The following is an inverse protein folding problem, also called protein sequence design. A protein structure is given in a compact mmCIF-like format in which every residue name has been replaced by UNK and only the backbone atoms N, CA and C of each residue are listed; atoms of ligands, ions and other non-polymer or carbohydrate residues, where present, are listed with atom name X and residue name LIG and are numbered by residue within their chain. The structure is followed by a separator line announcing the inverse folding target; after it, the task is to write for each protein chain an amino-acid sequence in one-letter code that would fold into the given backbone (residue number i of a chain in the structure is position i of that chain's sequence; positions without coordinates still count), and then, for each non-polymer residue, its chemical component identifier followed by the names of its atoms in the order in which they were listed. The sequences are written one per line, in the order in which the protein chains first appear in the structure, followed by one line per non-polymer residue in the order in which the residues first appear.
data_IF_198383740395
#
_entry.id   IF_198383740395
#
_cell.length_a   1.000
_cell.length_b   1.000
_cell.length_c   1.000
_cell.angle_alpha   90.00
_cell.angle_beta   90.00
_cell.angle_gamma   90.00
#
_symmetry.space_group_name_H-M   'P 1'
#
loop_
_entity.id
_entity.type
_entity.pdbx_description
1 polymer ?
#
# COMPACT_ATOMS: atom_id res chain seq x y z
N UNK A 1 -1.37 26.49 6.12
CA UNK A 1 -1.78 25.47 6.68
C UNK A 1 -1.83 24.44 6.07
N UNK A 2 -0.89 23.57 5.98
CA UNK A 2 -0.49 21.97 5.62
C UNK A 2 -0.95 20.94 6.62
N UNK A 3 -1.47 19.98 5.87
CA UNK A 3 -1.62 17.97 6.36
C UNK A 3 -0.01 17.87 6.24
N UNK A 4 0.55 17.08 6.71
CA UNK A 4 1.62 15.75 6.57
C UNK A 4 1.41 14.53 5.81
N UNK A 5 1.46 14.57 5.06
CA UNK A 5 1.07 12.82 4.06
C UNK A 5 2.23 11.95 4.14
N UNK A 6 3.30 12.20 5.05
CA UNK A 6 4.32 11.43 5.50
C UNK A 6 4.18 9.84 5.26
N UNK A 7 3.02 9.61 6.08
CA UNK A 7 2.51 7.94 5.97
C UNK A 7 1.84 7.80 4.71
N UNK A 8 1.68 8.50 4.00
CA UNK A 8 1.43 8.15 2.31
C UNK A 8 2.36 7.83 1.45
N UNK A 9 3.37 8.79 1.62
CA UNK A 9 4.58 8.52 0.84
C UNK A 9 4.80 7.61 1.12
N UNK A 10 5.37 6.43 1.77
CA UNK A 10 5.70 5.23 2.32
C UNK A 10 4.79 4.40 1.80
N UNK A 11 4.74 3.98 0.07
CA UNK A 11 4.29 3.10 -0.29
C UNK A 11 5.01 1.86 0.33
N UNK A 12 4.43 0.97 0.44
CA UNK A 12 4.92 -0.11 0.94
C UNK A 12 5.44 -0.68 -0.07
N UNK A 13 6.79 -0.59 -0.25
CA UNK A 13 7.72 -0.96 -1.49
C UNK A 13 7.11 -1.99 -1.50
N UNK A 14 7.17 -2.84 -2.78
CA UNK A 14 7.19 -3.95 -2.59
C UNK A 14 7.70 -4.95 -2.44
N UNK A 15 9.49 -4.13 -2.09
CA UNK A 15 10.46 -5.03 -1.95
C UNK A 15 10.04 -5.46 -0.10
N UNK A 16 9.42 -4.61 0.64
CA UNK A 16 9.14 -5.41 2.03
C UNK A 16 8.53 -7.14 1.85
N UNK A 17 7.38 -6.68 1.46
CA UNK A 17 6.11 -8.06 0.99
C UNK A 17 7.13 -9.02 -0.10
N UNK A 18 8.35 -8.69 -1.00
CA UNK A 18 9.22 -9.49 -1.33
C UNK A 18 10.22 -9.95 -0.93
N UNK A 19 10.93 -9.03 0.16
CA UNK A 19 11.77 -9.38 1.33
C UNK A 19 10.71 -10.65 2.18
N UNK A 20 9.87 -10.19 2.30
CA UNK A 20 9.31 -11.35 3.43
C UNK A 20 9.15 -12.82 2.71
N UNK A 21 8.45 -12.36 1.54
CA UNK A 21 8.49 -13.76 0.35
C UNK A 21 9.61 -14.26 0.23
N UNK A 22 10.74 -13.44 -0.04
CA UNK A 22 12.07 -14.47 -0.13
C UNK A 22 12.68 -15.14 0.82
N UNK A 23 12.52 -14.24 2.26
CA UNK A 23 12.56 -15.28 3.46
C UNK A 23 11.98 -16.39 3.55
N UNK A 24 10.74 -16.25 3.64
CA UNK A 24 9.78 -17.20 3.64
C UNK A 24 10.16 -18.76 2.68
N UNK A 25 10.42 -18.40 1.42
CA UNK A 25 10.72 -19.09 0.20
C UNK A 25 12.12 -19.81 0.87
N UNK A 26 12.96 -19.30 1.36
CA UNK A 26 14.74 -19.76 1.57
C UNK A 26 14.28 -20.77 3.20
N UNK A 27 13.44 -20.44 3.85
CA UNK A 27 13.38 -20.89 5.05
C UNK A 27 12.33 -22.49 5.07
N UNK A 28 11.75 -21.97 4.02
CA UNK A 28 10.81 -23.42 3.58
C UNK A 28 11.75 -25.06 2.98
N UNK A 29 12.42 -23.89 1.47
CA UNK A 29 13.49 -24.61 1.56
C UNK A 29 14.73 -25.55 2.16
N UNK A 30 15.23 -24.69 3.00
CA UNK A 30 16.07 -25.31 4.54
C UNK A 30 15.47 -26.19 4.88
N UNK A 31 14.14 -25.88 5.45
CA UNK A 31 13.18 -26.95 6.47
C UNK A 31 13.01 -28.34 5.45
N UNK A 32 12.70 -28.08 3.96
CA UNK A 32 12.56 -29.24 2.97
C UNK A 32 13.87 -30.16 3.06
N UNK A 33 14.62 -29.29 2.78
CA UNK A 33 16.20 -30.08 2.87
C UNK A 33 16.74 -30.76 3.66
N UNK A 34 16.11 -29.88 5.32
CA UNK A 34 16.50 -31.03 6.54
C UNK A 34 15.89 -32.03 6.44
N UNK A 35 14.23 -31.87 6.69
CA UNK A 35 13.48 -33.35 6.91
C UNK A 35 13.55 -34.07 5.44
N UNK A 36 13.72 -33.87 4.30
CA UNK A 36 14.45 -34.53 3.40
C UNK A 36 15.42 -35.51 3.66
N UNK A 37 16.57 -34.63 4.19
CA UNK A 37 17.81 -35.80 4.70
C UNK A 37 17.24 -36.31 5.78
N UNK A 38 16.47 -36.04 6.93
CA UNK A 38 15.88 -37.20 7.84
C UNK A 38 15.15 -38.10 7.40
N UNK A 39 14.42 -37.87 6.34
CA UNK A 39 13.82 -39.16 5.96
C UNK A 39 14.37 -40.07 5.32
N UNK A 40 15.13 -39.78 4.60
CA UNK A 40 15.72 -40.56 3.47
C UNK A 40 17.52 -40.26 3.72
N UNK A 41 18.11 -41.01 5.26
CA UNK A 41 19.89 -41.23 4.99
C UNK A 41 20.38 -41.52 4.25
N UNK A 42 20.17 -42.84 3.33
CA UNK A 42 20.57 -43.67 2.47
C UNK A 42 20.47 -43.09 1.17
N UNK A 43 20.19 -42.37 0.65
CA UNK A 43 19.85 -42.21 -0.44
C UNK A 43 20.50 -40.95 -1.12
N UNK A 44 20.88 -39.97 -0.35
CA UNK A 44 20.76 -38.90 -0.27
C UNK A 44 21.64 -37.99 -1.44
N UNK A 45 22.00 -38.25 -2.97
CA UNK A 45 22.97 -38.04 -3.49
C UNK A 45 22.77 -38.44 -5.46
N UNK A 46 21.71 -38.72 -5.49
CA UNK A 46 21.45 -38.85 -7.19
C UNK A 46 21.12 -37.75 -7.99
N UNK A 47 21.50 -37.24 -8.36
CA UNK A 47 21.32 -35.68 -9.69
C UNK A 47 19.90 -36.18 -10.23
N UNK A 48 18.86 -36.85 -10.23
CA UNK A 48 17.10 -37.05 -10.21
C UNK A 48 16.97 -35.85 -9.05
N UNK A 49 17.26 -36.13 -7.77
CA UNK A 49 16.91 -35.87 -6.66
C UNK A 49 16.40 -34.38 -6.73
N UNK A 50 17.44 -33.43 -7.23
CA UNK A 50 17.83 -32.08 -7.46
C UNK A 50 16.27 -31.77 -7.92
N UNK A 51 15.43 -31.90 -9.09
CA UNK A 51 14.48 -31.84 -9.47
C UNK A 51 13.25 -31.91 -8.83
N UNK A 52 13.28 -32.75 -7.51
CA UNK A 52 12.40 -33.56 -7.13
C UNK A 52 12.02 -32.78 -5.81
N UNK A 53 13.51 -31.79 -5.06
CA UNK A 53 13.24 -31.09 -4.07
C UNK A 53 13.14 -29.81 -4.93
N UNK A 54 13.08 -29.65 -5.86
CA UNK A 54 13.80 -27.96 -6.76
C UNK A 54 11.43 -28.10 -6.75
N UNK A 55 11.09 -28.88 -7.15
CA UNK A 55 9.66 -29.12 -7.47
C UNK A 55 8.97 -29.11 -5.99
N UNK A 56 9.23 -29.64 -5.17
CA UNK A 56 8.46 -29.50 -3.47
C UNK A 56 8.81 -28.25 -3.14
N UNK A 57 9.80 -27.89 -2.69
CA UNK A 57 10.42 -26.73 -2.97
C UNK A 57 9.42 -25.06 -3.57
N UNK A 58 9.42 -25.45 -5.07
CA UNK A 58 8.26 -24.91 -5.93
C UNK A 58 7.11 -25.03 -5.64
N UNK A 59 6.32 -26.00 -5.35
CA UNK A 59 4.63 -26.21 -4.45
C UNK A 59 4.50 -25.84 -3.54
N UNK A 60 5.25 -25.97 -2.51
CA UNK A 60 5.44 -25.08 -1.17
C UNK A 60 5.06 -24.04 -1.16
N UNK A 61 6.47 -23.05 -2.20
CA UNK A 61 6.46 -21.63 -2.53
C UNK A 61 4.94 -21.13 -3.17
N UNK A 62 4.43 -21.57 -4.46
CA UNK A 62 3.50 -21.72 -5.03
C UNK A 62 1.98 -21.88 -4.16
N UNK A 63 2.02 -22.56 -3.19
CA UNK A 63 0.90 -22.69 -2.55
C UNK A 63 1.25 -21.51 -1.21
N UNK A 64 1.98 -21.25 -0.71
CA UNK A 64 2.27 -20.39 0.26
C UNK A 64 2.15 -18.94 -0.39
N UNK A 65 2.58 -18.55 -1.56
CA UNK A 65 2.53 -17.33 -2.56
C UNK A 65 0.59 -17.43 -2.48
N UNK A 66 0.38 -18.60 -3.10
CA UNK A 66 -1.53 -18.61 -2.74
C UNK A 66 -2.39 -18.23 -1.81
N UNK A 67 -1.76 -18.73 -1.03
CA UNK A 67 -2.50 -19.15 0.64
C UNK A 67 -2.49 -17.08 0.92
N UNK A 68 -1.04 -16.24 0.25
CA UNK A 68 -0.67 -14.93 0.74
C UNK A 68 -1.88 -14.53 -0.31
N UNK A 69 -2.01 -15.05 -1.66
CA UNK A 69 -3.00 -14.09 -2.27
C UNK A 69 -4.45 -14.70 -1.66
N UNK A 70 -4.96 -15.69 -0.85
CA UNK A 70 -6.02 -16.10 -0.83
C UNK A 70 -6.24 -15.44 0.79
N UNK A 71 -5.78 -15.42 1.29
CA UNK A 71 -5.30 -14.53 2.83
C UNK A 71 -5.84 -13.09 1.94
N UNK A 72 -6.66 -12.75 1.78
CA UNK A 72 -7.20 -11.26 1.63
C UNK A 72 -6.82 -11.27 3.82
N UNK A 73 -5.24 -10.60 3.57
CA UNK A 73 -4.97 -9.78 4.37
C UNK A 73 -5.85 -8.59 4.94
N UNK A 74 -6.89 -8.52 5.61
CA UNK A 74 -8.43 -7.76 5.86
C UNK A 74 -7.56 -5.91 5.30
N UNK A 75 -7.89 -5.81 4.44
CA UNK A 75 -8.12 -4.37 3.92
C UNK A 75 -9.13 -3.44 4.67
N UNK A 76 -9.84 -4.05 5.68
CA UNK A 76 -10.59 -3.36 6.65
C UNK A 76 -9.74 -2.37 6.96
N UNK A 77 -8.82 -1.62 6.54
CA UNK A 77 -9.18 -0.03 6.94
C UNK A 77 -9.23 0.37 5.55
N UNK A 78 -10.50 1.08 5.39
CA UNK A 78 -10.72 1.62 4.00
C UNK A 78 -9.18 2.38 3.92
N UNK A 79 -8.62 1.60 2.36
CA UNK A 79 -7.58 1.89 2.10
C UNK A 79 -7.87 3.73 1.18
N UNK A 80 -8.38 4.62 2.23
CA UNK A 80 -8.96 5.94 1.48
C UNK A 80 -7.94 6.29 0.87
N UNK A 81 -8.52 6.33 -0.41
CA UNK A 81 -7.74 7.05 -1.58
C UNK A 81 -7.18 8.34 -0.83
N UNK A 82 -5.97 8.98 -1.67
CA UNK A 82 -5.76 10.01 -1.42
C UNK A 82 -6.63 11.20 -0.88
N UNK A 83 -7.71 11.15 -2.26
CA UNK A 83 -8.69 12.01 -2.16
C UNK A 83 -9.67 11.88 -0.85
N UNK A 84 -9.99 10.81 0.01
CA UNK A 84 -10.91 10.12 0.91
C UNK A 84 -9.92 10.63 2.48
N UNK A 85 -8.27 10.49 2.37
CA UNK A 85 -7.85 11.06 3.04
C UNK A 85 -7.49 12.57 3.79
N UNK A 86 -7.51 13.68 2.39
CA UNK A 86 -7.91 14.40 1.96
C UNK A 86 -8.87 15.24 2.72
N UNK A 87 -10.17 14.10 2.31
CA UNK A 87 -11.72 14.81 2.56
C UNK A 87 -11.88 14.62 3.86
N UNK A 88 -11.31 13.45 4.69
CA UNK A 88 -10.90 13.35 6.16
C UNK A 88 -10.16 14.39 6.89
N UNK A 89 -8.89 15.01 6.30
CA UNK A 89 -7.40 15.82 7.03
C UNK A 89 -8.42 17.33 7.02
N UNK A 90 -9.45 17.74 5.93
CA UNK A 90 -9.89 18.96 5.71
C UNK A 90 -11.57 19.13 6.59
N UNK A 91 -12.27 17.97 6.78
CA UNK A 91 -13.76 17.51 7.01
C UNK A 91 -15.02 18.05 5.82
N UNK A 92 -14.53 17.71 5.40
CA UNK A 92 -14.95 17.29 3.93
C UNK A 92 -15.72 16.03 3.64
N UNK A 93 -17.01 15.64 3.02
CA UNK A 93 -17.71 14.88 3.42
C UNK A 93 -16.93 13.69 2.26
N UNK A 94 -16.45 14.13 0.98
CA UNK A 94 -15.67 13.67 -0.32
C UNK A 94 -14.90 14.78 -0.68
N UNK A 95 -14.23 14.44 -1.72
CA UNK A 95 -13.47 15.22 -2.91
C UNK A 95 -12.78 14.25 -3.65
N UNK A 96 -13.21 15.05 -5.22
CA UNK A 96 -13.25 14.48 -6.19
C UNK A 96 -11.99 15.58 -7.01
N UNK A 97 -11.05 14.91 -7.13
CA UNK A 97 -9.72 15.63 -8.34
C UNK A 97 -9.37 15.29 -9.39
N UNK A 98 -10.86 14.88 -10.42
CA UNK A 98 -11.32 14.65 -11.73
C UNK A 98 -10.58 13.81 -12.07
N UNK A 99 -9.94 12.74 -11.88
CA UNK A 99 -9.16 11.52 -12.50
C UNK A 99 -9.45 10.70 -12.33
N UNK A 100 -11.10 10.25 -11.80
CA UNK A 100 -11.32 8.77 -11.52
C UNK A 100 -10.72 7.39 -10.87
N UNK A 101 -9.93 7.85 -10.13
CA UNK A 101 -8.28 6.99 -9.53
C UNK A 101 -7.77 7.13 -8.48
N UNK A 102 -8.27 5.69 -7.68
CA UNK A 102 -7.41 5.41 -6.86
C UNK A 102 -5.82 6.11 -6.28
N UNK A 103 -5.76 7.44 -6.31
CA UNK A 103 -4.76 8.13 -5.56
C UNK A 103 -3.88 7.00 -4.32
N UNK A 104 -2.93 6.90 -4.55
CA UNK A 104 -1.92 6.55 -3.07
C UNK A 104 -0.85 7.41 -2.87
N UNK A 105 -0.69 8.21 -3.79
CA UNK A 105 0.30 9.25 -3.43
C UNK A 105 -0.03 10.50 -3.50
N UNK A 106 1.16 11.64 -3.16
CA UNK A 106 0.74 12.91 -2.40
C UNK A 106 1.12 13.94 -3.98
N UNK A 107 0.24 14.25 -4.88
CA UNK A 107 0.15 15.17 -5.93
C UNK A 107 1.94 16.01 -6.10
N UNK A 108 2.67 16.17 -6.93
CA UNK A 108 3.14 17.42 -7.41
C UNK A 108 2.86 18.66 -8.02
N UNK A 109 2.76 19.85 -7.31
CA UNK A 109 2.02 20.68 -8.09
C UNK A 109 0.44 21.32 -7.29
N UNK A 110 0.33 22.30 -8.25
CA UNK A 110 -1.91 22.61 -7.95
C UNK A 110 -2.34 21.90 -8.68
N UNK A 111 -3.57 21.38 -7.92
CA UNK A 111 -4.52 21.11 -9.15
C UNK A 111 -5.96 21.53 -8.58
N UNK A 112 -7.36 20.89 -9.36
CA UNK A 112 -8.40 21.88 -8.98
C UNK A 112 -9.43 20.28 -8.82
N UNK A 113 -9.81 20.59 -7.78
CA UNK A 113 -10.96 19.38 -6.81
C UNK A 113 -11.96 20.13 -6.48
N UNK A 114 -12.96 18.95 -6.18
CA UNK A 114 -14.36 19.19 -6.17
C UNK A 114 -14.59 18.81 -4.63
N UNK A 115 -14.60 19.95 -3.87
CA UNK A 115 -15.20 19.21 -2.23
C UNK A 115 -16.22 19.13 -1.94
N UNK A 116 -17.04 17.97 -1.50
CA UNK A 116 -18.40 17.89 -1.23
C UNK A 116 -18.38 18.00 0.22
N UNK A 117 -19.15 18.86 1.01
CA UNK A 117 -19.78 18.78 2.35
C UNK A 117 -21.31 18.14 2.46
N UNK A 118 -21.42 18.20 3.61
CA UNK A 118 -22.72 17.53 4.14
C UNK A 118 -23.81 18.75 4.16
N UNK A 119 -25.13 17.65 3.22
CA UNK A 119 -26.23 18.70 2.69
C UNK A 119 -25.91 18.72 0.95
N UNK A 120 -24.94 18.31 0.65
CA UNK A 120 -25.18 18.35 -0.75
C UNK A 120 -24.48 19.89 -1.21
N UNK A 121 -23.92 20.41 -0.64
CA UNK A 121 -23.11 21.54 -1.22
C UNK A 121 -21.44 20.82 -1.82
N UNK A 122 -21.23 21.54 -2.86
CA UNK A 122 -20.41 21.13 -3.30
C UNK A 122 -19.29 22.75 -3.60
N UNK A 123 -18.19 22.53 -3.37
CA UNK A 123 -16.96 23.97 -3.44
C UNK A 123 -15.80 22.99 -4.41
N UNK A 124 -15.27 24.12 -5.55
CA UNK A 124 -13.69 23.98 -5.77
C UNK A 124 -12.90 24.51 -5.25
N UNK A 125 -11.80 23.22 -5.03
CA UNK A 125 -10.79 24.01 -4.41
C UNK A 125 -9.86 23.39 -4.92
N UNK A 126 -8.50 24.32 -4.84
CA UNK A 126 -6.81 24.19 -5.29
C UNK A 126 -6.34 23.34 -4.06
N UNK A 127 -5.84 22.48 -4.40
CA UNK A 127 -5.06 21.24 -3.66
C UNK A 127 -3.65 21.58 -4.40
N UNK A 128 -2.75 21.76 -3.37
CA UNK A 128 -1.65 22.24 -3.47
C UNK A 128 -0.71 20.57 -2.64
N UNK A 129 0.11 20.06 -3.53
CA UNK A 129 0.50 18.70 -3.00
C UNK A 129 2.36 19.22 -3.27
N UNK A 130 3.08 19.38 -2.27
CA UNK A 130 4.31 18.98 -2.42
C UNK A 130 4.76 17.05 -1.76
N UNK A 131 5.26 17.13 -3.21
CA UNK A 131 5.72 15.17 -2.93
C UNK A 131 6.83 15.36 -2.00
N UNK A 132 7.74 16.42 -2.23
CA UNK A 132 9.49 16.43 -1.59
C UNK A 132 9.12 16.61 -0.17
N UNK A 133 8.22 17.74 0.24
CA UNK A 133 7.85 17.68 1.34
C UNK A 133 7.20 16.84 2.19
N UNK A 134 6.25 16.25 1.23
CA UNK A 134 4.74 14.94 1.99
C UNK A 134 4.05 15.91 2.47
N UNK A 135 3.77 17.07 1.64
CA UNK A 135 2.56 18.24 2.65
C UNK A 135 1.62 18.55 1.20
N UNK A 136 0.22 18.29 2.13
CA UNK A 136 -1.06 19.22 1.33
C UNK A 136 -1.83 20.27 1.84
N UNK A 137 -1.82 21.48 1.00
CA UNK A 137 -2.05 22.95 1.10
C UNK A 137 -3.33 22.57 0.45
N UNK A 138 -4.61 23.48 1.04
CA UNK A 138 -5.60 23.14 0.29
C UNK A 138 -6.24 24.70 0.33
N UNK A 139 -6.45 25.47 -0.91
CA UNK A 139 -7.08 26.71 -0.58
C UNK A 139 -8.27 26.71 -1.75
N UNK A 140 -9.25 27.93 -1.02
CA UNK A 140 -10.35 28.20 -2.18
C UNK A 140 -9.74 29.19 -3.30
N UNK A 141 -11.08 29.08 -4.10
CA UNK A 141 -10.52 29.75 -5.37
C UNK A 141 -10.29 31.04 -5.28
N UNK A 142 -10.68 31.87 -4.42
CA UNK A 142 -10.40 32.96 -3.92
C UNK A 142 -8.60 33.54 -3.66
N UNK A 143 -8.07 32.17 -3.53
CA UNK A 143 -6.67 31.89 -2.80
C UNK A 143 -6.66 31.75 -1.32
N UNK A 144 -7.84 31.73 -0.30
CA UNK A 144 -7.56 31.97 0.57
C UNK A 144 -7.06 30.48 1.52
N UNK A 145 -6.13 30.14 2.09
CA UNK A 145 -6.34 28.72 2.65
C UNK A 145 -7.06 28.18 3.44
N UNK A 146 -7.50 27.31 3.36
CA UNK A 146 -8.49 26.15 4.35
C UNK A 146 -7.53 25.71 5.00
N UNK A 147 -8.36 25.86 6.64
CA UNK A 147 -7.91 25.66 7.93
C UNK A 147 -8.11 23.97 7.76
N UNK A 148 -7.29 22.55 7.80
CA UNK A 148 -7.34 21.47 8.21
C UNK A 148 -7.46 21.28 9.67
N UNK A 149 -8.81 20.17 9.62
CA UNK A 149 -9.16 19.79 10.69
C UNK A 149 -8.10 19.00 11.74
N UNK A 150 -7.38 18.46 11.07
CA UNK A 150 -6.20 17.06 11.46
C UNK A 150 -5.09 17.85 10.33
N UNK A 151 -3.87 18.00 11.43
CA UNK A 151 -2.45 18.06 10.96
C UNK A 151 -1.55 17.62 10.45
N UNK A 152 -2.35 15.77 10.43
CA UNK A 152 -1.79 14.80 10.01
C UNK A 152 -2.93 14.16 9.10
N UNK A 153 -2.41 13.51 7.82
CA UNK A 153 -3.37 12.57 7.45
C UNK A 153 -3.88 11.19 7.84
N UNK A 154 -5.03 11.08 8.16
CA UNK A 154 -4.94 9.61 8.69
C UNK A 154 -4.37 8.37 8.47
N UNK A 155 -4.16 7.49 9.15
CA UNK A 155 -3.01 6.37 8.34
C UNK A 155 -3.73 5.43 7.46
N UNK A 156 -3.48 4.81 6.12
CA UNK A 156 -3.40 4.02 5.35
C UNK A 156 -4.10 2.71 5.84
#
# INVERSE_FOLDING_TARGET
MSVDFSDWSAAQTPVVTILVLAAIGVMAGVVCRLVLRRLYPFGYGQIGELQMSVLAGFTVFMTSLAICMSFDFPLEGHASDFDGALAESYGFESVDCGNGSRRTAVPDGTEYCVAYRKGGKHETIRVHGDAKAKRVEVYDMDGKPIRPVRATAPTR
#
